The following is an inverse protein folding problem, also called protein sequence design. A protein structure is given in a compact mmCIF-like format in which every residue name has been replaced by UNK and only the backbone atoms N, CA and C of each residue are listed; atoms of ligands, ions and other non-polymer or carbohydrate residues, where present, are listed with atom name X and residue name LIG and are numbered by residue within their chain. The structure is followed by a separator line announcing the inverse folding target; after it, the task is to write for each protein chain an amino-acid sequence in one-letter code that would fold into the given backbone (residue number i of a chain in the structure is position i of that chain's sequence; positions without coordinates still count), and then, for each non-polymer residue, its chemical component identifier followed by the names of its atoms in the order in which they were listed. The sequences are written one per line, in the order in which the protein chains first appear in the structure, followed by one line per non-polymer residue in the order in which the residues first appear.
data_IF_841185653893
#
_entry.id   IF_841185653893
#
_cell.length_a   1.000
_cell.length_b   1.000
_cell.length_c   1.000
_cell.angle_alpha   90.00
_cell.angle_beta   90.00
_cell.angle_gamma   90.00
#
_symmetry.space_group_name_H-M   'P 1'
#
loop_
_entity.id
_entity.type
_entity.pdbx_description
1 polymer ?
#
# COMPACT_ATOMS: atom_id res chain seq x y z
N UNK A 1 -18.69 -25.42 -11.52
CA UNK A 1 -17.86 -26.25 -12.27
C UNK A 1 -19.29 -26.74 -13.55
N UNK A 2 -19.35 -26.06 -14.95
CA UNK A 2 -20.19 -26.28 -15.94
C UNK A 2 -19.36 -26.95 -16.79
N UNK A 3 -20.44 -28.14 -17.60
CA UNK A 3 -19.93 -28.64 -18.62
C UNK A 3 -21.05 -29.09 -19.22
N UNK A 4 -21.56 -28.23 -20.54
CA UNK A 4 -22.72 -28.37 -21.46
C UNK A 4 -22.31 -27.96 -22.62
N UNK A 5 -22.40 -28.86 -24.00
CA UNK A 5 -22.35 -28.91 -25.69
C UNK A 5 -20.79 -28.10 -25.77
N UNK A 6 -19.70 -28.90 -24.99
CA UNK A 6 -18.59 -28.17 -25.34
C UNK A 6 -18.05 -26.76 -24.89
N UNK A 7 -18.73 -26.16 -23.88
CA UNK A 7 -18.61 -25.34 -23.07
C UNK A 7 -18.33 -25.91 -21.52
N UNK A 8 -17.18 -25.35 -21.17
CA UNK A 8 -16.67 -25.87 -19.69
C UNK A 8 -16.35 -24.53 -19.02
N UNK A 9 -16.85 -24.27 -17.75
CA UNK A 9 -16.55 -23.44 -16.94
C UNK A 9 -16.09 -23.28 -15.49
N UNK A 10 -15.16 -23.40 -15.17
CA UNK A 10 -14.48 -23.76 -13.93
C UNK A 10 -14.29 -22.14 -13.25
N UNK A 11 -14.91 -22.40 -11.40
CA UNK A 11 -14.54 -21.31 -11.01
C UNK A 11 -13.88 -21.26 -9.36
N UNK A 12 -12.71 -20.81 -8.83
CA UNK A 12 -12.40 -21.20 -7.65
C UNK A 12 -12.47 -19.75 -7.09
N UNK A 13 -12.43 -19.84 -6.08
CA UNK A 13 -12.54 -18.72 -4.73
C UNK A 13 -12.24 -19.24 -3.57
N UNK A 14 -11.44 -18.08 -2.97
CA UNK A 14 -10.63 -18.24 -1.99
C UNK A 14 -10.97 -17.00 -1.07
N UNK A 15 -10.82 -17.34 -0.06
CA UNK A 15 -11.06 -16.52 1.19
C UNK A 15 -10.12 -16.56 2.11
N UNK A 16 -9.20 -15.68 2.87
CA UNK A 16 -8.62 -15.69 3.82
C UNK A 16 -9.04 -14.40 4.55
N UNK A 17 -9.05 -14.70 6.00
CA UNK A 17 -9.28 -13.62 7.41
C UNK A 17 -8.35 -13.69 8.30
N UNK A 18 -7.57 -12.58 8.54
CA UNK A 18 -6.45 -13.01 9.41
C UNK A 18 -5.78 -11.80 10.64
N UNK A 19 -6.33 -12.22 11.51
CA UNK A 19 -5.34 -11.37 12.82
C UNK A 19 -4.72 -11.49 13.46
N UNK A 20 -3.75 -10.66 13.26
CA UNK A 20 -1.94 -10.68 14.69
C UNK A 20 -2.46 -9.86 15.37
N UNK A 21 -1.85 -10.64 16.40
CA UNK A 21 -1.61 -9.86 18.27
C UNK A 21 -0.57 -10.44 18.57
N UNK A 22 0.52 -9.62 19.14
CA UNK A 22 1.71 -9.73 19.91
C UNK A 22 1.21 -10.22 21.24
N UNK A 23 1.18 -10.97 22.02
CA UNK A 23 0.66 -11.52 23.57
C UNK A 23 1.85 -11.50 23.95
N UNK A 24 3.23 -11.62 23.96
CA UNK A 24 4.21 -11.61 24.75
C UNK A 24 5.46 -11.06 24.50
N UNK A 25 6.22 -9.97 24.68
CA UNK A 25 7.59 -9.96 24.04
C UNK A 25 8.48 -10.22 25.52
N UNK A 26 10.04 -10.69 25.26
CA UNK A 26 11.00 -11.39 26.27
C UNK A 26 11.17 -10.26 27.44
N UNK A 27 10.92 -9.09 27.37
CA UNK A 27 11.37 -8.45 28.27
C UNK A 27 9.75 -7.38 29.12
N UNK A 28 8.81 -7.41 28.24
CA UNK A 28 7.82 -6.84 28.11
C UNK A 28 7.54 -5.34 27.70
N UNK A 29 9.09 -4.83 27.01
CA UNK A 29 8.89 -3.67 26.67
C UNK A 29 9.18 -3.08 24.59
N UNK A 30 8.00 -2.41 24.30
CA UNK A 30 7.87 -2.11 23.70
C UNK A 30 9.31 -2.11 22.24
N UNK A 31 9.31 -2.38 21.23
CA UNK A 31 10.78 -2.79 20.42
C UNK A 31 10.17 -1.62 19.09
N UNK A 32 11.35 -0.86 19.07
CA UNK A 32 10.82 -0.15 17.43
C UNK A 32 11.57 -0.20 16.07
N UNK A 33 11.06 -0.27 14.85
CA UNK A 33 11.73 -0.14 13.86
C UNK A 33 11.73 1.12 12.84
N UNK A 34 13.07 1.36 12.96
CA UNK A 34 13.29 2.97 12.25
C UNK A 34 13.69 2.93 11.01
N UNK A 35 13.70 4.13 10.33
CA UNK A 35 14.16 4.54 9.55
C UNK A 35 15.16 6.28 8.88
N UNK A 36 15.63 6.28 8.09
CA UNK A 36 15.88 7.83 7.94
C UNK A 36 15.05 8.30 6.83
N UNK A 37 14.59 9.34 7.27
CA UNK A 37 13.66 10.30 6.62
C UNK A 37 14.84 10.54 5.21
N UNK A 38 14.38 11.10 4.03
CA UNK A 38 15.15 11.95 3.37
C UNK A 38 15.89 12.85 3.72
N UNK A 39 17.63 12.91 3.75
CA UNK A 39 18.02 14.21 4.23
C UNK A 39 18.29 14.56 5.41
N UNK A 40 18.02 13.27 5.97
CA UNK A 40 18.11 13.42 7.76
C UNK A 40 19.18 12.37 8.13
N UNK A 41 19.81 12.51 8.72
CA UNK A 41 20.94 12.24 9.51
C UNK A 41 20.27 11.30 10.52
N UNK A 42 19.10 11.44 11.25
CA UNK A 42 18.18 10.86 12.85
C UNK A 42 17.32 9.52 11.86
N UNK A 43 17.71 8.55 12.69
CA UNK A 43 16.77 7.75 12.58
C UNK A 43 15.30 8.07 12.96
N UNK A 44 14.23 7.70 12.55
CA UNK A 44 12.42 7.96 13.19
C UNK A 44 12.18 6.20 13.65
N UNK A 45 11.50 6.51 14.72
CA UNK A 45 10.29 4.91 14.97
C UNK A 45 9.77 5.12 14.27
N UNK A 46 9.37 4.64 12.54
CA UNK A 46 7.66 4.59 12.15
C UNK A 46 7.03 2.65 12.48
N UNK A 47 7.85 1.74 13.40
CA UNK A 47 6.67 0.86 13.44
C UNK A 47 6.97 0.34 15.18
N UNK A 48 6.26 0.05 15.56
CA UNK A 48 6.10 -0.43 16.78
C UNK A 48 5.88 -1.94 17.09
N UNK A 49 6.68 -3.08 17.78
CA UNK A 49 5.89 -4.35 18.21
C UNK A 49 5.59 -3.79 19.77
N UNK A 50 4.56 -4.55 20.12
CA UNK A 50 3.90 -3.81 21.58
C UNK A 50 3.28 -5.12 22.09
N UNK A 51 3.21 -5.73 23.66
CA UNK A 51 1.99 -6.79 23.25
C UNK A 51 0.68 -5.89 23.69
N UNK A 52 -0.42 -6.36 23.20
CA UNK A 52 -1.91 -6.35 22.25
C UNK A 52 -1.90 -5.53 21.39
N UNK A 53 -0.23 -5.25 20.67
CA UNK A 53 -0.91 -4.72 19.32
C UNK A 53 -0.74 -5.48 17.72
N UNK A 54 -0.92 -5.68 17.04
CA UNK A 54 -0.73 -6.05 15.81
C UNK A 54 0.68 -6.31 15.21
N UNK A 55 1.37 -6.93 14.80
CA UNK A 55 2.37 -7.13 13.46
C UNK A 55 2.17 -5.88 13.15
N UNK A 56 3.47 -5.33 12.71
CA UNK A 56 3.35 -4.04 12.01
C UNK A 56 3.04 -3.03 12.18
N UNK A 57 3.01 -2.93 13.10
CA UNK A 57 1.96 -1.72 13.51
C UNK A 57 2.49 0.33 13.27
N UNK A 58 1.75 0.56 12.89
CA UNK A 58 2.35 1.86 11.89
C UNK A 58 2.48 2.90 13.26
N UNK A 59 3.38 3.64 13.72
CA UNK A 59 3.20 3.99 15.03
C UNK A 59 3.62 5.55 14.96
N UNK A 60 2.67 6.87 15.15
CA UNK A 60 2.91 8.35 15.16
C UNK A 60 1.99 8.72 15.07
N UNK A 61 2.40 10.11 15.03
CA UNK A 61 1.20 11.06 15.57
C UNK A 61 -0.47 11.25 14.85
N UNK A 62 -1.21 11.64 15.33
CA UNK A 62 -2.20 11.43 14.86
C UNK A 62 -2.50 13.41 14.27
N UNK A 63 -2.23 13.33 13.12
CA UNK A 63 -2.84 15.02 12.60
C UNK A 63 -3.75 15.66 12.26
N UNK A 64 -4.10 16.31 12.99
CA UNK A 64 -5.13 17.21 12.93
C UNK A 64 -5.83 18.47 12.52
N UNK A 65 -4.81 18.44 11.36
CA UNK A 65 -4.79 19.98 10.80
C UNK A 65 -3.67 20.56 10.70
N UNK A 66 -4.09 22.22 10.30
CA UNK A 66 -2.52 22.95 9.83
C UNK A 66 -3.28 24.52 10.87
N UNK A 67 -2.02 24.59 11.48
CA UNK A 67 -2.19 25.78 12.53
C UNK A 67 -2.54 27.08 11.54
N UNK A 68 -3.61 27.60 12.01
CA UNK A 68 -3.80 28.92 10.85
C UNK A 68 -3.59 30.69 11.19
N UNK A 69 -3.25 31.83 10.79
CA UNK A 69 -2.86 32.37 10.96
C UNK A 69 -4.32 33.22 12.27
N UNK A 70 -3.05 33.58 12.91
CA UNK A 70 -3.82 33.90 14.18
C UNK A 70 -4.64 33.32 15.27
N UNK A 71 -3.92 31.64 15.02
CA UNK A 71 -4.34 30.60 15.56
C UNK A 71 -3.12 30.42 16.55
N UNK A 72 -3.59 29.82 18.21
CA UNK A 72 -2.56 29.79 19.03
C UNK A 72 -2.86 28.38 19.11
N UNK A 73 -1.95 27.11 19.26
CA UNK A 73 -2.47 25.93 19.50
C UNK A 73 -1.23 25.66 20.82
N UNK A 74 -1.66 25.67 21.97
CA UNK A 74 -1.39 26.09 22.68
C UNK A 74 -0.53 24.61 23.36
N UNK A 75 -1.06 23.11 22.84
CA UNK A 75 -0.18 22.09 22.73
C UNK A 75 1.38 21.77 22.33
N UNK A 76 1.65 23.01 20.98
CA UNK A 76 3.01 22.94 20.26
C UNK A 76 3.09 24.49 20.68
N UNK A 77 3.49 25.31 21.39
CA UNK A 77 3.73 26.39 21.65
C UNK A 77 4.91 27.07 20.76
N UNK A 78 6.03 26.33 20.25
CA UNK A 78 6.71 26.43 19.41
C UNK A 78 6.56 26.85 17.75
N UNK A 79 5.56 26.01 17.38
CA UNK A 79 4.92 26.20 15.86
C UNK A 79 4.44 27.37 15.92
N UNK A 80 4.28 27.47 14.26
CA UNK A 80 3.92 28.67 13.66
C UNK A 80 2.66 28.30 12.66
N UNK A 81 2.21 29.58 12.35
CA UNK A 81 0.85 29.44 11.25
C UNK A 81 1.56 28.70 9.72
N UNK A 82 0.95 27.64 9.68
CA UNK A 82 1.31 27.23 8.20
C UNK A 82 2.29 25.26 9.10
N UNK A 83 2.22 25.50 9.92
CA UNK A 83 2.75 23.95 10.50
C UNK A 83 1.83 22.93 10.81
N UNK A 84 1.95 21.71 10.47
CA UNK A 84 0.76 20.86 11.03
C UNK A 84 0.62 20.54 12.80
N UNK A 85 -0.73 20.21 12.66
CA UNK A 85 -0.97 20.37 14.08
C UNK A 85 -1.55 18.50 14.39
N UNK A 86 -1.45 18.57 15.47
CA UNK A 86 -1.13 16.98 16.03
C UNK A 86 -2.09 16.98 17.20
N UNK A 87 -2.62 15.72 17.53
CA UNK A 87 -3.51 16.17 18.74
C UNK A 87 -2.76 15.58 19.80
N UNK A 88 -3.63 15.76 21.00
CA UNK A 88 -3.09 15.75 22.09
C UNK A 88 -4.13 14.66 22.73
N UNK A 89 -3.58 13.39 23.20
CA UNK A 89 -4.15 12.13 23.24
C UNK A 89 -4.04 11.59 24.65
N UNK A 90 -3.15 12.46 25.30
CA UNK A 90 -3.02 11.67 27.04
C UNK A 90 -3.53 13.41 27.34
N UNK A 91 -3.94 14.50 27.32
CA UNK A 91 -4.60 15.61 27.45
C UNK A 91 -3.87 16.56 28.57
N UNK A 92 -2.62 16.05 28.45
CA UNK A 92 -1.44 17.11 29.19
C UNK A 92 -1.20 18.16 29.21
N UNK A 93 -1.97 18.69 27.69
CA UNK A 93 -1.87 20.24 27.10
C UNK A 93 -0.61 20.22 26.51
N UNK A 94 0.07 19.12 26.13
CA UNK A 94 1.67 19.64 25.21
C UNK A 94 1.45 18.14 24.59
N UNK A 95 2.40 18.22 23.46
CA UNK A 95 2.11 17.61 21.83
C UNK A 95 3.68 16.87 22.40
N UNK A 96 3.75 15.33 22.61
CA UNK A 96 5.28 14.57 22.61
C UNK A 96 5.07 13.79 22.49
N UNK A 97 6.02 12.82 22.71
CA UNK A 97 6.17 10.87 22.23
C UNK A 97 5.10 10.53 22.89
N UNK A 98 4.36 10.77 23.84
CA UNK A 98 3.21 9.99 24.72
C UNK A 98 2.02 10.43 23.45
N UNK A 99 1.66 11.05 23.14
CA UNK A 99 0.92 11.23 22.02
C UNK A 99 0.77 10.70 20.38
N UNK A 100 1.90 9.80 20.50
CA UNK A 100 1.82 8.76 19.75
C UNK A 100 1.02 7.69 19.71
N UNK A 101 1.14 7.31 18.85
CA UNK A 101 -0.42 5.95 19.14
C UNK A 101 -0.60 5.04 17.42
N UNK A 102 -0.46 3.83 17.80
CA UNK A 102 -0.75 2.96 16.29
C UNK A 102 -1.80 3.31 15.53
N UNK A 103 -1.61 4.08 14.17
CA UNK A 103 -2.32 4.51 12.96
C UNK A 103 -2.46 3.30 12.12
N UNK A 104 -2.06 2.32 12.56
CA UNK A 104 -2.76 0.93 11.21
C UNK A 104 -1.79 0.05 11.55
N UNK A 105 -2.01 -1.24 10.61
CA UNK A 105 -1.00 -2.05 10.16
C UNK A 105 -0.19 -2.16 9.31
N UNK A 106 0.50 -2.68 8.65
CA UNK A 106 0.65 -2.98 7.20
C UNK A 106 0.92 -4.70 6.66
N UNK A 107 -0.24 -5.00 7.74
CA UNK A 107 -0.71 -6.81 7.09
C UNK A 107 -1.73 -6.14 6.79
N UNK A 108 -2.75 -7.10 5.68
CA UNK A 108 -3.62 -7.13 4.95
C UNK A 108 -4.67 -8.13 6.21
N UNK A 109 -5.45 -7.86 6.51
CA UNK A 109 -6.36 -8.58 7.26
C UNK A 109 -7.62 -9.43 6.20
N UNK A 110 -7.53 -9.02 5.33
CA UNK A 110 -8.97 -9.81 4.32
C UNK A 110 -7.64 -10.34 2.90
N UNK A 111 -7.75 -11.56 2.69
CA UNK A 111 -6.97 -11.95 1.22
C UNK A 111 -8.08 -12.25 0.61
N UNK A 112 -8.42 -12.36 -0.87
CA UNK A 112 -9.32 -12.60 -1.87
C UNK A 112 -8.88 -12.92 -2.62
N UNK A 113 -9.01 -14.77 -3.37
CA UNK A 113 -8.67 -14.74 -4.52
C UNK A 113 -9.75 -15.56 -5.45
N UNK A 114 -10.22 -14.77 -6.37
CA UNK A 114 -11.14 -15.61 -7.47
C UNK A 114 -10.79 -15.92 -8.82
N UNK A 115 -10.66 -17.13 -9.44
CA UNK A 115 -10.02 -17.42 -10.44
C UNK A 115 -11.08 -18.48 -11.60
N UNK A 116 -10.89 -17.95 -12.64
CA UNK A 116 -11.88 -18.43 -13.62
C UNK A 116 -11.48 -18.83 -14.81
N UNK A 117 -11.63 -20.20 -15.24
CA UNK A 117 -11.33 -20.81 -16.71
C UNK A 117 -12.46 -21.13 -17.36
N UNK A 118 -12.68 -21.04 -18.65
CA UNK A 118 -13.45 -21.42 -19.90
C UNK A 118 -12.85 -22.14 -20.67
N UNK A 119 -13.81 -22.87 -20.89
CA UNK A 119 -13.11 -23.55 -23.00
C UNK A 119 -14.65 -23.64 -23.49
N UNK A 120 -14.13 -23.21 -24.56
CA UNK A 120 -15.34 -23.55 -25.50
C UNK A 120 -14.70 -23.77 -27.05
N UNK A 121 -15.39 -25.32 -26.89
CA UNK A 121 -14.30 -25.95 -28.48
C UNK A 121 -13.31 -25.79 -28.43
N UNK A 122 -12.28 -25.07 -28.90
CA UNK A 122 -11.00 -25.24 -29.51
C UNK A 122 -10.25 -23.61 -28.66
N UNK A 123 -11.23 -22.52 -28.14
CA UNK A 123 -10.53 -21.31 -27.05
C UNK A 123 -10.56 -22.21 -25.78
N UNK A 124 -9.70 -21.59 -25.00
CA UNK A 124 -9.58 -21.19 -23.75
C UNK A 124 -9.02 -19.91 -23.24
N UNK A 125 -9.93 -19.48 -21.94
CA UNK A 125 -9.61 -18.20 -21.32
C UNK A 125 -9.61 -18.45 -19.95
N UNK A 126 -8.70 -17.63 -19.69
CA UNK A 126 -8.89 -17.56 -17.95
C UNK A 126 -7.90 -16.46 -17.15
N UNK A 127 -8.84 -16.01 -16.12
CA UNK A 127 -8.30 -14.47 -15.98
C UNK A 127 -8.20 -15.24 -14.17
N UNK A 128 -7.02 -14.15 -13.17
CA UNK A 128 -7.37 -14.40 -11.45
C UNK A 128 -6.92 -12.80 -11.81
N UNK A 129 -8.37 -12.88 -10.42
CA UNK A 129 -8.18 -11.29 -9.76
C UNK A 129 -7.71 -11.98 -8.16
N UNK A 130 -7.18 -10.81 -7.21
CA UNK A 130 -6.61 -10.90 -6.13
C UNK A 130 -7.26 -9.34 -5.61
N UNK A 131 -7.63 -9.61 -4.17
CA UNK A 131 -8.36 -8.21 -3.33
C UNK A 131 -7.20 -8.73 -2.32
N UNK A 132 -6.79 -7.48 -1.63
CA UNK A 132 -6.12 -7.34 -0.26
C UNK A 132 -6.89 -6.32 0.72
N UNK A 133 -7.10 -6.54 1.60
CA UNK A 133 -8.39 -5.50 2.10
C UNK A 133 -7.54 -5.35 3.83
N UNK A 134 -7.83 -4.26 4.01
CA UNK A 134 -7.50 -4.18 5.73
C UNK A 134 -5.95 -3.37 5.86
N UNK A 135 -5.18 -3.58 4.92
CA UNK A 135 -3.93 -2.99 4.92
C UNK A 135 -3.59 -1.29 5.30
N UNK A 136 -2.51 -0.85 6.12
CA UNK A 136 -2.18 0.59 5.62
C UNK A 136 -0.60 0.49 5.39
N UNK A 137 -0.33 1.80 4.56
CA UNK A 137 0.65 2.09 4.61
C UNK A 137 1.27 3.57 4.76
N UNK A 138 2.45 3.58 5.24
CA UNK A 138 3.33 5.33 5.32
C UNK A 138 3.73 5.47 4.12
N UNK A 139 3.45 6.38 3.72
CA UNK A 139 3.82 6.55 2.26
C UNK A 139 5.32 7.55 2.29
N UNK A 140 6.22 7.44 2.56
CA UNK A 140 6.99 8.21 2.72
C UNK A 140 7.82 8.61 1.37
N UNK A 141 7.44 8.09 0.18
CA UNK A 141 7.92 8.86 -1.01
C UNK A 141 6.67 9.77 -1.27
N UNK A 142 5.80 10.05 -0.78
CA UNK A 142 5.00 11.08 -0.72
C UNK A 142 5.77 12.29 0.20
N UNK A 143 5.89 12.48 1.15
CA UNK A 143 6.54 13.17 2.02
C UNK A 143 7.54 13.55 1.24
N UNK A 144 8.62 13.18 0.68
CA UNK A 144 9.69 13.46 -0.25
C UNK A 144 9.11 14.16 -1.19
N UNK A 145 8.24 14.04 -2.35
CA UNK A 145 8.10 14.46 -2.75
C UNK A 145 6.97 15.88 -2.60
N UNK A 146 6.28 15.80 -1.36
CA UNK A 146 5.75 17.10 -1.50
C UNK A 146 6.87 18.15 -0.30
N UNK A 147 7.47 17.62 0.21
CA UNK A 147 8.47 18.63 0.40
C UNK A 147 9.82 19.27 -0.34
N UNK A 148 9.53 18.79 -1.70
CA UNK A 148 10.22 19.29 -2.61
C UNK A 148 9.19 19.98 -3.43
N UNK A 149 8.16 19.89 -3.52
CA UNK A 149 7.19 20.70 -4.08
C UNK A 149 7.15 19.96 -5.68
N UNK A 150 6.84 18.63 -5.46
CA UNK A 150 7.35 17.99 -6.78
C UNK A 150 6.30 17.23 -6.56
N UNK A 151 5.08 16.48 -6.11
CA UNK A 151 3.64 16.69 -6.14
C UNK A 151 2.79 17.90 -6.04
N UNK A 152 1.36 17.44 -7.82
CA UNK A 152 0.65 18.20 -7.45
C UNK A 152 -0.14 19.09 -6.28
N UNK A 153 -0.49 18.49 -6.01
CA UNK A 153 -1.51 18.48 -3.83
C UNK A 153 -0.37 19.68 -3.54
N UNK A 154 1.17 19.81 -3.54
CA UNK A 154 1.93 21.00 -3.34
C UNK A 154 1.02 22.48 -3.74
N UNK A 155 0.31 22.51 -4.78
CA UNK A 155 -0.33 23.75 -5.19
C UNK A 155 -1.32 24.14 -4.26
N UNK A 156 -1.70 23.33 -3.17
CA UNK A 156 -2.92 23.84 -1.80
C UNK A 156 -1.97 23.82 -0.63
N UNK A 157 -0.30 24.09 -0.66
CA UNK A 157 0.12 24.13 -0.02
C UNK A 157 -0.39 25.18 0.97
N UNK A 158 0.05 25.63 2.13
CA UNK A 158 -0.56 26.70 2.98
C UNK A 158 0.69 27.52 2.96
N UNK A 159 0.06 28.99 2.66
CA UNK A 159 0.70 29.92 2.39
C UNK A 159 -0.03 30.99 3.53
N UNK A 160 0.47 32.37 3.62
CA UNK A 160 0.02 33.49 4.35
C UNK A 160 -1.08 34.07 3.53
N UNK A 161 -0.94 34.08 2.26
CA UNK A 161 -1.98 34.33 1.09
C UNK A 161 -3.07 33.68 1.02
N UNK A 162 -2.40 32.27 1.24
CA UNK A 162 -3.90 31.16 0.54
C UNK A 162 -3.49 30.11 2.01
N UNK A 163 -4.39 29.99 2.64
CA UNK A 163 -4.96 28.93 3.71
C UNK A 163 -5.43 27.93 3.26
N UNK A 164 -4.49 26.86 3.82
CA UNK A 164 -4.27 25.00 3.33
C UNK A 164 -4.77 24.23 5.04
N UNK A 165 -5.78 23.28 4.95
CA UNK A 165 -5.74 22.01 5.94
C UNK A 165 -5.49 20.94 5.51
N UNK A 166 -4.70 21.29 4.60
CA UNK A 166 -4.40 19.10 3.85
C UNK A 166 -2.52 19.02 3.87
N UNK A 167 -2.44 20.70 3.41
CA UNK A 167 -0.61 20.41 3.16
C UNK A 167 0.24 21.60 3.70
N UNK A 168 0.71 21.29 4.73
CA UNK A 168 1.89 22.70 5.28
C UNK A 168 2.86 23.31 4.73
N UNK A 169 3.08 24.33 5.27
CA UNK A 169 3.74 25.31 4.78
C UNK A 169 4.90 24.80 4.64
N UNK A 170 5.92 24.75 3.56
CA UNK A 170 6.89 24.60 3.18
C UNK A 170 8.24 25.11 3.94
N UNK A 171 9.36 23.65 4.49
CA UNK A 171 10.35 23.52 5.79
C UNK A 171 9.86 23.74 7.21
N UNK A 172 8.86 23.28 7.22
CA UNK A 172 7.94 23.21 8.65
C UNK A 172 8.67 22.02 9.18
N UNK A 173 9.67 21.30 8.41
CA UNK A 173 10.29 20.26 9.21
C UNK A 173 11.51 20.37 9.34
N UNK A 174 12.01 21.45 9.18
CA UNK A 174 12.95 22.26 9.47
C UNK A 174 12.62 23.72 11.10
N UNK A 175 11.73 23.59 11.45
CA UNK A 175 11.52 24.26 12.59
C UNK A 175 11.63 23.67 14.19
N UNK A 176 12.60 24.56 14.47
CA UNK A 176 13.20 23.98 15.76
C UNK A 176 11.28 23.36 16.55
N UNK A 177 10.29 23.93 16.41
CA UNK A 177 9.01 24.44 17.22
C UNK A 177 8.50 22.45 16.68
N UNK A 178 8.76 22.01 15.67
CA UNK A 178 8.37 21.08 15.62
C UNK A 178 8.81 19.46 16.26
N UNK A 179 8.18 18.53 16.60
CA UNK A 179 8.44 17.20 17.29
C UNK A 179 8.97 16.29 16.70
N UNK A 180 10.14 16.14 17.46
CA UNK A 180 10.71 15.13 16.75
C UNK A 180 9.87 13.76 16.41
N UNK A 181 10.33 13.44 15.14
CA UNK A 181 9.51 12.42 14.58
C UNK A 181 8.16 12.44 13.56
N UNK A 182 7.96 13.72 13.64
CA UNK A 182 6.74 14.13 13.16
C UNK A 182 6.60 13.83 11.73
N UNK A 183 7.33 13.08 10.60
CA UNK A 183 7.17 12.40 9.64
C UNK A 183 6.27 11.48 10.07
N UNK A 184 6.16 10.59 11.31
CA UNK A 184 5.58 9.55 10.93
C UNK A 184 4.06 10.36 11.68
N UNK A 185 2.67 10.42 10.95
CA UNK A 185 1.60 11.30 11.15
C UNK A 185 0.63 10.35 10.59
N UNK A 186 0.06 10.66 10.88
CA UNK A 186 -1.69 9.89 10.56
C UNK A 186 -2.09 10.47 8.75
N UNK A 187 -1.34 11.21 8.54
CA UNK A 187 -1.49 11.86 7.13
C UNK A 187 -0.93 11.40 5.87
N UNK A 188 -0.21 10.70 6.39
CA UNK A 188 0.83 10.14 5.08
C UNK A 188 0.35 8.48 5.77
N UNK A 189 0.30 7.85 6.46
CA UNK A 189 -0.94 6.50 6.31
C UNK A 189 -1.82 6.22 5.68
N UNK A 190 -1.58 5.91 4.65
CA UNK A 190 -2.49 5.64 3.68
C UNK A 190 -3.33 3.81 3.67
N UNK A 191 -4.27 4.22 3.34
CA UNK A 191 -5.34 2.57 2.91
C UNK A 191 -4.63 2.17 1.72
N UNK A 192 -4.44 0.98 1.28
CA UNK A 192 -3.35 0.07 0.98
C UNK A 192 -4.16 -1.35 0.36
N UNK A 193 -5.64 -0.95 0.77
CA UNK A 193 -6.24 -1.87 -0.20
C UNK A 193 -6.09 -1.83 -1.33
N UNK A 194 -6.31 -2.85 -2.02
CA UNK A 194 -6.40 -2.98 -3.50
C UNK A 194 -7.54 -4.15 -4.54
N UNK A 195 -7.53 -4.19 -5.74
CA UNK A 195 -8.50 -5.47 -6.26
C UNK A 195 -7.31 -5.45 -7.73
N UNK A 196 -6.96 -6.43 -7.67
CA UNK A 196 -5.77 -6.44 -9.21
C UNK A 196 -6.05 -7.73 -9.92
N UNK A 197 -5.82 -7.32 -10.90
CA UNK A 197 -6.31 -8.47 -12.42
C UNK A 197 -4.82 -8.67 -12.39
N UNK A 198 -4.35 -10.05 -11.79
CA UNK A 198 -2.59 -10.92 -11.76
C UNK A 198 -2.56 -11.53 -12.57
N UNK A 199 -3.80 -12.06 -13.01
CA UNK A 199 -3.27 -13.16 -14.66
C UNK A 199 -4.48 -12.42 -15.43
N UNK A 200 -4.21 -12.28 -17.13
CA UNK A 200 -5.58 -13.12 -17.90
C UNK A 200 -4.66 -13.62 -19.14
N UNK A 201 -5.33 -14.69 -19.40
CA UNK A 201 -4.91 -15.54 -20.93
C UNK A 201 -5.89 -15.85 -21.72
N UNK A 202 -5.82 -15.43 -22.96
CA UNK A 202 -6.88 -16.26 -24.47
C UNK A 202 -5.36 -16.97 -24.91
N UNK A 203 -6.58 -18.48 -25.10
CA UNK A 203 -5.77 -19.78 -26.02
C UNK A 203 -6.89 -20.17 -26.86
N UNK A 204 -6.43 -20.20 -28.26
CA UNK A 204 -6.46 -20.89 -29.39
C UNK A 204 -5.83 -21.98 -29.63
N UNK A 205 -6.69 -23.55 -29.86
CA UNK A 205 -5.74 -24.69 -29.93
C UNK A 205 -5.92 -25.34 -31.40
N UNK A 206 -5.39 -25.23 -32.21
CA UNK A 206 -4.88 -25.86 -33.33
C UNK A 206 -5.33 -27.30 -33.05
N UNK A 207 -6.26 -28.45 -33.80
CA UNK A 207 -6.02 -29.69 -33.72
C UNK A 207 -5.84 -30.05 -35.16
N UNK A 208 -4.14 -30.97 -34.98
CA UNK A 208 -3.43 -31.15 -36.67
C UNK A 208 -4.20 -32.71 -37.03
N UNK A 209 -5.06 -33.22 -36.38
CA UNK A 209 -5.87 -34.17 -37.33
C UNK A 209 -7.06 -33.44 -38.11
N UNK A 210 -7.60 -32.35 -37.70
CA UNK A 210 -8.69 -31.70 -38.37
C UNK A 210 -7.79 -31.11 -39.83
N UNK A 211 -7.17 -30.50 -39.62
CA UNK A 211 -5.92 -30.22 -40.41
C UNK A 211 -5.10 -31.08 -41.34
N UNK A 212 -5.10 -32.25 -41.15
CA UNK A 212 -4.28 -33.51 -41.96
C UNK A 212 -3.01 -33.18 -41.89
N UNK A 213 -2.55 -32.75 -40.91
CA UNK A 213 -1.00 -32.89 -40.12
C UNK A 213 -0.48 -34.08 -39.30
N UNK A 214 0.00 -35.16 -40.15
CA UNK A 214 0.24 -36.41 -39.42
C UNK A 214 1.27 -36.00 -38.47
N UNK A 215 2.40 -34.89 -38.07
CA UNK A 215 3.24 -35.16 -37.45
C UNK A 215 3.12 -34.15 -35.80
N UNK A 216 1.99 -32.90 -36.54
CA UNK A 216 1.84 -32.18 -35.09
C UNK A 216 0.31 -32.83 -34.85
N UNK A 217 0.13 -33.02 -33.64
CA UNK A 217 -0.89 -33.58 -32.77
C UNK A 217 -1.93 -32.04 -32.57
N UNK A 218 -1.21 -31.19 -31.78
CA UNK A 218 -2.12 -30.19 -31.69
C UNK A 218 -0.90 -28.07 -31.94
N UNK A 219 -1.33 -27.27 -31.62
CA UNK A 219 -0.54 -26.05 -31.70
C UNK A 219 -1.43 -24.94 -30.77
N UNK A 220 -1.39 -24.95 -30.16
CA UNK A 220 -1.70 -23.95 -29.15
C UNK A 220 -0.98 -22.67 -29.15
N UNK A 221 -1.94 -21.46 -29.22
CA UNK A 221 -1.22 -20.15 -28.99
C UNK A 221 -1.86 -19.40 -28.56
N UNK A 222 -1.27 -18.49 -27.55
CA UNK A 222 -2.12 -17.65 -26.41
C UNK A 222 -1.95 -16.45 -26.34
N UNK A 223 -2.33 -15.77 -25.64
CA UNK A 223 -2.01 -14.35 -25.61
C UNK A 223 -2.04 -14.28 -24.15
N UNK A 224 -1.05 -13.75 -23.32
CA UNK A 224 -1.46 -13.48 -22.03
C UNK A 224 -0.83 -11.84 -21.06
N UNK A 225 -1.43 -11.51 -20.40
CA UNK A 225 -0.68 -10.36 -19.63
C UNK A 225 -1.19 -11.00 -18.11
N UNK A 226 -0.10 -10.11 -17.57
CA UNK A 226 -0.11 -9.94 -15.76
C UNK A 226 -0.19 -8.68 -15.32
N UNK A 227 -0.62 -8.34 -14.05
CA UNK A 227 -1.00 -7.09 -13.51
C UNK A 227 -1.28 -5.90 -14.07
N UNK A 228 -2.39 -5.94 -15.37
CA UNK A 228 -2.77 -5.05 -16.00
C UNK A 228 -3.46 -4.22 -15.45
N UNK A 229 -4.69 -4.48 -14.55
CA UNK A 229 -5.37 -3.35 -13.65
C UNK A 229 -5.24 -3.63 -12.33
N UNK A 230 -4.95 -2.53 -11.74
CA UNK A 230 -4.83 -2.49 -10.09
C UNK A 230 -5.89 -1.36 -9.43
N UNK A 231 -7.16 -1.58 -8.99
CA UNK A 231 -8.09 -0.48 -8.28
C UNK A 231 -7.45 -0.46 -7.02
N UNK A 232 -7.45 0.75 -6.46
CA UNK A 232 -6.74 1.02 -5.35
C UNK A 232 -6.93 2.37 -5.01
N UNK A 233 -7.28 3.15 -3.69
CA UNK A 233 -7.35 4.26 -3.43
C UNK A 233 -5.55 4.62 -2.76
N UNK A 234 -4.54 3.75 -3.03
CA UNK A 234 -3.27 4.59 -2.27
C UNK A 234 -3.19 5.35 -3.41
N UNK A 235 -1.90 6.58 -2.88
CA UNK A 235 -1.86 7.26 -4.03
C UNK A 235 0.04 7.23 -4.07
N UNK A 236 0.34 6.29 -3.51
CA UNK A 236 1.61 5.77 -4.16
C UNK A 236 1.78 4.95 -5.50
N UNK A 237 2.52 4.45 -6.21
CA UNK A 237 3.02 3.73 -7.00
C UNK A 237 2.22 2.51 -7.25
N UNK A 238 2.76 1.62 -6.34
CA UNK A 238 1.69 0.23 -5.98
C UNK A 238 1.27 0.29 -4.05
N UNK A 239 0.16 -0.22 -4.21
CA UNK A 239 -0.61 -0.66 -2.49
C UNK A 239 0.42 -1.99 -2.19
N UNK A 240 0.76 -2.92 -2.77
CA UNK A 240 1.00 -3.64 -2.54
C UNK A 240 2.53 -4.28 -2.79
N UNK A 241 3.20 -3.22 -2.44
CA UNK A 241 4.88 -3.07 -2.19
C UNK A 241 5.19 -2.65 -1.07
N UNK A 242 6.24 -3.53 -0.47
CA UNK A 242 6.58 -2.18 1.15
C UNK A 242 8.13 -2.73 0.70
N UNK A 243 8.69 -1.78 1.01
CA UNK A 243 9.96 -1.54 0.97
C UNK A 243 11.02 -2.69 2.10
N UNK A 244 9.96 -3.31 2.63
CA UNK A 244 10.74 -4.04 4.07
C UNK A 244 10.18 -5.14 3.80
N UNK A 245 9.26 -5.62 3.03
CA UNK A 245 8.31 -6.78 2.26
C UNK A 245 8.56 -7.94 2.71
N UNK A 246 10.53 -8.37 3.16
CA UNK A 246 10.74 -9.70 3.81
C UNK A 246 10.64 -9.44 5.40
N UNK A 247 10.24 -8.46 5.65
CA UNK A 247 10.16 -8.37 7.39
C UNK A 247 8.59 -8.46 7.49
N UNK A 248 8.45 -9.66 8.48
CA UNK A 248 6.61 -9.61 9.13
C UNK A 248 6.60 -8.82 9.95
N UNK A 249 7.42 -8.04 10.64
CA UNK A 249 7.25 -6.78 11.49
C UNK A 249 7.51 -5.13 11.65
N UNK A 250 7.94 -5.58 9.94
CA UNK A 250 7.87 -3.79 9.40
C UNK A 250 7.46 -3.73 7.64
N UNK A 251 6.43 -4.16 7.50
CA UNK A 251 5.54 -4.24 6.38
C UNK A 251 4.68 -3.01 6.50
N UNK A 252 4.28 -2.43 5.15
CA UNK A 252 3.62 -1.20 5.11
C UNK A 252 4.62 0.09 5.19
N UNK A 253 5.53 -0.15 4.40
CA UNK A 253 6.15 0.73 4.31
C UNK A 253 6.91 1.58 2.97
N UNK A 254 6.40 2.78 2.16
CA UNK A 254 6.74 2.92 0.57
C UNK A 254 7.56 3.90 1.01
N UNK A 255 9.04 3.55 0.53
CA UNK A 255 10.14 4.48 0.51
C UNK A 255 10.47 4.48 -1.06
N UNK A 256 10.34 4.87 -2.13
CA UNK A 256 10.52 4.68 -3.39
C UNK A 256 10.70 3.29 -3.90
N UNK A 257 9.12 2.82 -3.40
CA UNK A 257 9.18 1.55 -3.86
C UNK A 257 8.93 1.80 -5.54
N UNK A 258 9.66 0.73 -6.46
CA UNK A 258 9.48 0.12 -7.73
C UNK A 258 8.33 -0.28 -7.77
N UNK A 259 7.48 -0.22 -8.63
CA UNK A 259 5.50 -0.34 -9.14
C UNK A 259 5.98 -2.01 -9.71
N UNK A 260 5.18 -2.88 -9.48
CA UNK A 260 5.05 -4.15 -10.23
C UNK A 260 4.97 -3.98 -11.84
N UNK A 261 5.44 -4.59 -12.68
CA UNK A 261 5.47 -4.66 -13.86
C UNK A 261 4.43 -5.42 -14.65
N UNK A 262 3.59 -4.14 -15.85
CA UNK A 262 2.18 -4.93 -17.02
C UNK A 262 3.30 -5.37 -17.42
N UNK A 263 2.88 -6.86 -17.78
CA UNK A 263 3.74 -7.67 -18.74
C UNK A 263 2.65 -8.38 -20.03
N UNK A 264 3.14 -7.90 -20.92
CA UNK A 264 2.01 -9.00 -21.57
C UNK A 264 3.32 -9.79 -22.79
N UNK A 265 2.72 -10.99 -22.71
CA UNK A 265 3.18 -12.02 -23.77
C UNK A 265 2.49 -13.35 -24.69
N UNK A 266 3.15 -13.64 -25.31
CA UNK A 266 2.70 -14.51 -26.64
C UNK A 266 3.29 -15.84 -26.60
N UNK A 267 3.22 -16.77 -26.80
CA UNK A 267 3.35 -17.99 -26.79
C UNK A 267 2.71 -19.03 -27.81
N UNK A 268 3.97 -20.25 -28.12
CA UNK A 268 3.21 -21.20 -28.99
C UNK A 268 3.43 -22.48 -28.24
N UNK A 269 2.99 -23.30 -28.11
CA UNK A 269 3.21 -24.68 -27.72
C UNK A 269 2.65 -25.79 -28.26
N UNK A 270 3.18 -26.28 -28.65
CA UNK A 270 3.78 -27.78 -29.98
C UNK A 270 3.56 -28.74 -29.32
N UNK A 271 2.63 -29.87 -29.99
CA UNK A 271 2.69 -31.24 -29.41
C UNK A 271 3.00 -32.12 -30.92
N UNK A 272 3.74 -33.19 -30.72
CA UNK A 272 4.10 -33.85 -31.90
C UNK A 272 3.64 -35.35 -31.16
#
# INVERSE_FOLDING_TARGET
NINKKGFTWNTAFNFAHNRSEVLKLNNGKPRFQYIRPHGSYEEKEYMMLKEGEPLSAIYGYVFDGIIQQGEQYAPQIKSVPGDPKFKDLNGDGKIDENDRTVLGTGIPKTIIGLNNSFTYKDFDFSFFFEASLGAKMLNLTRIYLEDNNRLAASSDRWTRAHASNSVPRNGYQKNDGLLYGSYVNSRFVEDADFVKLRNIELGYTFNGNKWNMKTLKTMRMFVGGQNLLTFTKYQGFDPDISTNGSSAIAQGLDLNSYPAYRTINFGVKLTF
#
